data_IF_765829001957
#
_entry.id   IF_765829001957
#
_cell.length_a   1.000
_cell.length_b   1.000
_cell.length_c   1.000
_cell.angle_alpha   90.00
_cell.angle_beta   90.00
_cell.angle_gamma   90.00
#
_symmetry.space_group_name_H-M   'P 1'
#
loop_
_entity.id
_entity.type
_entity.pdbx_description
1 polymer ?
#
# COMPACT_ATOMS: atom_id res chain seq x y z
N UNK A 1 -6.94 -19.59 -0.91
CA UNK A 1 -8.71 -18.69 -0.67
C UNK A 1 -8.60 -17.01 -0.55
N UNK A 2 -8.23 -15.91 -1.06
CA UNK A 2 -8.08 -15.10 -0.88
C UNK A 2 -9.26 -13.99 -0.35
N UNK A 3 -9.24 -13.03 0.18
CA UNK A 3 -10.45 -12.43 1.23
C UNK A 3 -11.47 -12.08 0.10
N UNK A 4 -11.08 -11.88 -1.48
CA UNK A 4 -11.98 -11.99 -2.52
C UNK A 4 -12.86 -12.68 -2.70
N UNK A 5 -12.15 -13.75 -2.87
CA UNK A 5 -12.84 -15.61 -3.30
C UNK A 5 -13.94 -15.56 -2.29
N UNK A 6 -12.91 -15.42 -0.89
CA UNK A 6 -14.29 -15.78 0.59
C UNK A 6 -15.54 -15.19 0.59
N UNK A 7 -15.24 -13.38 0.20
CA UNK A 7 -16.50 -12.87 -0.09
C UNK A 7 -17.57 -13.54 -1.36
N UNK A 8 -16.39 -14.29 -2.00
CA UNK A 8 -17.51 -14.63 -3.56
C UNK A 8 -18.27 -16.03 -2.68
N UNK A 9 -17.75 -16.80 -2.26
CA UNK A 9 -17.91 -17.99 -1.62
C UNK A 9 -18.99 -17.87 -0.78
N UNK A 10 -18.89 -16.85 0.36
CA UNK A 10 -19.86 -16.33 1.20
C UNK A 10 -21.42 -15.92 0.20
N UNK A 11 -21.31 -14.76 -0.76
CA UNK A 11 -22.15 -14.59 -1.16
C UNK A 11 -22.90 -15.64 -1.96
N UNK A 12 -21.95 -16.68 -2.25
CA UNK A 12 -22.65 -18.32 -3.29
C UNK A 12 -23.47 -18.70 -2.10
N UNK A 13 -23.11 -19.10 -0.92
CA UNK A 13 -23.69 -19.68 -0.45
C UNK A 13 -24.81 -18.95 0.64
N UNK A 14 -25.00 -17.62 0.60
CA UNK A 14 -26.01 -17.30 0.45
C UNK A 14 -27.37 -17.05 -0.61
N UNK A 15 -26.94 -17.00 -1.69
CA UNK A 15 -27.31 -17.34 -2.97
C UNK A 15 -28.39 -18.62 -3.02
N UNK A 16 -27.57 -19.65 -2.47
CA UNK A 16 -28.08 -20.84 -2.41
C UNK A 16 -29.53 -21.30 -1.26
N UNK A 17 -28.68 -20.50 -0.42
CA UNK A 17 -29.70 -20.84 1.03
C UNK A 17 -31.32 -20.10 0.46
N UNK A 18 -31.07 -19.03 -0.60
CA UNK A 18 -31.98 -18.60 -1.08
C UNK A 18 -32.50 -19.25 -2.12
N UNK A 19 -32.12 -19.86 -2.40
CA UNK A 19 -32.63 -20.46 -4.20
C UNK A 19 -33.12 -22.41 -3.50
N UNK A 20 -32.78 -22.50 -2.37
CA UNK A 20 -33.33 -23.35 -1.71
C UNK A 20 -34.45 -23.51 -0.84
N UNK A 21 -34.65 -22.08 -0.34
CA UNK A 21 -36.26 -21.83 0.24
C UNK A 21 -35.44 -21.77 1.58
N UNK A 22 -34.05 -22.22 2.11
CA UNK A 22 -33.62 -21.85 3.26
C UNK A 22 -34.17 -20.64 4.17
N UNK A 23 -33.67 -19.53 3.36
CA UNK A 23 -33.70 -17.87 3.56
C UNK A 23 -34.79 -17.33 2.52
N UNK A 24 -36.00 -17.61 2.71
CA UNK A 24 -37.23 -16.87 2.27
C UNK A 24 -37.75 -15.88 2.23
N UNK A 25 -37.51 -14.97 1.48
CA UNK A 25 -38.19 -13.53 1.29
C UNK A 25 -36.29 -12.62 1.97
N UNK A 26 -35.41 -13.46 2.00
CA UNK A 26 -34.60 -12.27 1.88
C UNK A 26 -34.20 -11.69 0.80
N UNK A 27 -33.57 -11.00 0.01
CA UNK A 27 -32.72 -9.74 -0.69
C UNK A 27 -31.28 -10.05 -0.51
N UNK A 28 -31.06 -11.12 -1.74
CA UNK A 28 -29.73 -11.26 -1.54
C UNK A 28 -28.38 -9.58 -1.85
N UNK A 29 -27.54 -9.61 -1.10
CA UNK A 29 -26.74 -7.99 -1.09
C UNK A 29 -26.15 -8.31 -2.22
N UNK A 30 -25.63 -6.94 -3.32
CA UNK A 30 -24.92 -7.30 -4.15
C UNK A 30 -23.46 -7.65 -4.22
N UNK A 31 -23.19 -7.04 -2.35
CA UNK A 31 -22.02 -7.33 -2.05
C UNK A 31 -21.62 -8.05 -0.35
N UNK A 32 -20.77 -9.06 -0.47
CA UNK A 32 -20.87 -9.27 1.20
C UNK A 32 -19.11 -9.07 1.25
N UNK A 33 -18.94 -8.63 2.73
CA UNK A 33 -17.54 -8.37 3.18
C UNK A 33 -17.50 -9.08 4.05
N UNK A 34 -15.94 -9.60 4.07
CA UNK A 34 -14.94 -10.31 4.86
C UNK A 34 -13.87 -9.33 5.07
N UNK A 35 -13.89 -9.29 6.43
CA UNK A 35 -12.46 -8.14 7.09
C UNK A 35 -11.83 -9.44 7.72
N UNK A 36 -10.58 -8.71 8.98
CA UNK A 36 -9.54 -9.32 9.81
C UNK A 36 -11.02 -9.95 11.35
N UNK A 37 -10.56 -11.09 11.87
CA UNK A 37 -11.66 -11.14 13.25
C UNK A 37 -11.08 -9.39 14.27
N UNK A 38 -12.40 -9.09 14.72
CA UNK A 38 -11.97 -8.11 15.65
C UNK A 38 -10.96 -8.56 16.98
N UNK A 39 -10.76 -7.48 17.94
CA UNK A 39 -9.67 -7.98 18.73
C UNK A 39 -11.15 -8.81 19.87
N UNK A 40 -10.83 -10.42 19.97
CA UNK A 40 -11.48 -11.44 20.70
C UNK A 40 -12.21 -12.52 19.95
N UNK A 41 -12.57 -12.45 18.62
CA UNK A 41 -12.58 -12.89 17.75
C UNK A 41 -11.81 -14.06 17.17
N UNK A 42 -12.20 -15.23 16.76
CA UNK A 42 -11.18 -16.22 16.37
C UNK A 42 -11.61 -16.26 14.23
N UNK A 43 -10.55 -17.23 14.14
CA UNK A 43 -10.26 -18.13 12.87
C UNK A 43 -9.30 -16.92 11.79
N UNK A 44 -9.51 -16.79 10.67
CA UNK A 44 -8.80 -16.18 9.85
C UNK A 44 -9.08 -14.73 9.45
N UNK A 45 -10.74 -14.99 8.94
CA UNK A 45 -11.32 -14.40 8.10
C UNK A 45 -12.94 -13.59 9.47
N UNK A 46 -13.79 -12.97 9.00
CA UNK A 46 -15.39 -13.19 10.03
C UNK A 46 -15.81 -11.56 8.87
N UNK A 47 -17.04 -12.40 8.68
CA UNK A 47 -18.56 -12.14 8.00
C UNK A 47 -19.23 -11.70 9.32
N UNK A 48 -20.34 -10.27 9.15
CA UNK A 48 -21.45 -9.60 9.30
C UNK A 48 -22.74 -10.11 8.29
N UNK A 49 -22.56 -11.00 7.51
CA UNK A 49 -23.58 -11.53 6.42
C UNK A 49 -24.52 -11.79 7.17
N UNK A 50 -24.52 -12.91 7.91
CA UNK A 50 -26.33 -12.99 8.64
C UNK A 50 -27.17 -11.92 9.17
N UNK A 51 -25.95 -11.01 9.98
CA UNK A 51 -26.62 -10.03 10.59
C UNK A 51 -27.22 -8.82 9.49
N UNK A 52 -26.36 -8.25 8.86
CA UNK A 52 -27.05 -7.90 7.47
C UNK A 52 -28.17 -8.58 6.55
N UNK A 53 -28.28 -9.98 6.19
CA UNK A 53 -29.97 -10.85 5.34
C UNK A 53 -30.76 -10.42 6.58
N UNK A 54 -30.58 -11.07 8.23
CA UNK A 54 -31.43 -10.60 9.09
C UNK A 54 -32.42 -9.39 9.39
N UNK A 55 -31.34 -8.12 8.53
CA UNK A 55 -32.82 -6.88 8.73
C UNK A 55 -33.74 -7.36 7.42
N UNK A 56 -33.84 -8.30 6.83
CA UNK A 56 -34.75 -8.11 5.55
C UNK A 56 -35.58 -9.34 5.91
N UNK A 57 -35.42 -9.96 6.63
CA UNK A 57 -36.56 -11.33 7.09
C UNK A 57 -36.34 -11.42 8.84
N UNK A 58 -37.80 -11.83 9.17
CA UNK A 58 -38.01 -11.93 10.19
C UNK A 58 -37.84 -13.08 10.95
N UNK A 59 -36.54 -13.19 10.91
CA UNK A 59 -35.54 -14.76 11.76
C UNK A 59 -34.21 -14.10 12.52
N UNK A 60 -34.33 -14.51 13.75
CA UNK A 60 -32.81 -14.28 14.51
C UNK A 60 -31.81 -14.10 13.52
N UNK A 61 -31.30 -13.20 14.26
CA UNK A 61 -29.42 -13.16 12.68
C UNK A 61 -28.57 -14.56 13.42
N UNK A 62 -29.02 -14.88 14.42
CA UNK A 62 -27.98 -16.37 15.19
C UNK A 62 -28.72 -17.30 13.81
N UNK A 63 -29.98 -17.87 13.33
CA UNK A 63 -30.63 -18.55 12.50
C UNK A 63 -30.34 -18.56 11.38
N UNK A 64 -29.92 -17.34 10.72
CA UNK A 64 -29.55 -16.80 9.42
C UNK A 64 -27.88 -17.26 9.84
N UNK A 65 -27.11 -17.38 10.04
CA UNK A 65 -25.66 -17.33 10.79
C UNK A 65 -25.46 -18.67 10.53
N UNK A 66 -26.59 -19.95 11.09
CA UNK A 66 -26.88 -21.06 11.26
C UNK A 66 -26.97 -21.80 9.72
N UNK A 67 -27.74 -21.30 9.10
CA UNK A 67 -27.78 -21.81 7.87
C UNK A 67 -27.00 -21.40 6.95
N UNK A 68 -25.96 -19.86 7.13
CA UNK A 68 -25.02 -19.75 5.87
C UNK A 68 -23.75 -20.93 6.39
N UNK A 69 -23.72 -21.22 7.63
CA UNK A 69 -22.44 -21.85 8.46
C UNK A 69 -22.45 -23.63 7.67
N UNK A 70 -23.83 -24.30 7.51
CA UNK A 70 -23.92 -25.30 7.12
C UNK A 70 -23.54 -25.22 5.50
N UNK A 71 -23.83 -24.40 4.86
CA UNK A 71 -23.48 -24.01 3.40
C UNK A 71 -21.96 -24.02 3.40
N UNK A 72 -21.23 -22.77 4.15
CA UNK A 72 -19.95 -22.54 3.97
C UNK A 72 -19.14 -23.22 4.21
N UNK A 73 -19.61 -24.63 5.65
CA UNK A 73 -18.71 -25.90 5.73
C UNK A 73 -18.77 -27.35 4.84
N UNK A 74 -19.21 -26.93 3.56
CA UNK A 74 -19.44 -27.63 2.03
C UNK A 74 -18.40 -27.29 1.55
N UNK A 75 -17.41 -25.75 1.53
CA UNK A 75 -17.14 -25.03 1.00
C UNK A 75 -15.58 -26.26 0.97
N UNK A 76 -14.86 -26.37 -0.27
CA UNK A 76 -13.64 -26.44 -0.06
C UNK A 76 -12.41 -26.45 0.80
N UNK A 77 -12.15 -24.43 0.67
CA UNK A 77 -11.28 -24.10 1.51
C UNK A 77 -11.77 -23.41 3.08
N UNK A 78 -12.88 -24.29 3.30
CA UNK A 78 -13.10 -23.93 4.55
C UNK A 78 -13.27 -24.95 5.63
N UNK A 79 -12.28 -24.84 7.00
CA UNK A 79 -12.02 -25.96 7.91
C UNK A 79 -12.84 -25.77 9.24
N UNK A 80 -13.51 -24.54 9.22
CA UNK A 80 -14.22 -24.23 10.64
C UNK A 80 -15.14 -23.06 10.27
N UNK A 81 -16.09 -23.05 11.26
CA UNK A 81 -16.92 -21.75 11.04
C UNK A 81 -17.92 -21.90 12.41
N UNK A 82 -17.08 -20.83 13.08
CA UNK A 82 -17.87 -20.60 14.51
C UNK A 82 -19.06 -19.26 14.56
N UNK A 83 -19.76 -19.46 15.08
CA UNK A 83 -20.63 -18.21 15.07
C UNK A 83 -20.79 -17.82 16.44
N UNK A 84 -20.54 -16.41 16.39
CA UNK A 84 -19.94 -15.83 17.51
C UNK A 84 -20.85 -14.12 18.08
N UNK A 85 -21.48 -14.29 19.14
CA UNK A 85 -22.24 -12.95 19.71
C UNK A 85 -24.09 -13.47 19.15
N UNK A 86 -24.10 -12.27 18.02
CA UNK A 86 -25.47 -12.46 17.81
C UNK A 86 -25.37 -12.92 16.36
N UNK A 87 -24.71 -12.98 15.97
CA UNK A 87 -24.35 -13.87 14.45
C UNK A 87 -23.58 -13.21 13.22
N UNK A 88 -22.11 -13.10 13.90
CA UNK A 88 -21.01 -13.18 13.34
C UNK A 88 -20.37 -14.21 12.95
N UNK A 89 -20.33 -14.72 11.41
CA UNK A 89 -19.50 -15.92 11.05
C UNK A 89 -17.90 -15.95 11.44
N UNK A 90 -17.34 -16.14 12.03
CA UNK A 90 -15.85 -16.22 11.72
C UNK A 90 -15.43 -17.70 11.14
N UNK A 91 -14.57 -17.77 10.25
CA UNK A 91 -14.05 -18.66 9.50
C UNK A 91 -12.97 -19.21 9.48
N UNK A 92 -12.04 -19.77 9.38
CA UNK A 92 -10.91 -20.69 9.66
C UNK A 92 -10.58 -21.83 7.98
N UNK A 93 -9.79 -21.20 7.61
CA UNK A 93 -9.27 -21.55 6.29
C UNK A 93 -8.53 -22.86 6.74
N UNK A 94 -9.16 -23.83 5.53
CA UNK A 94 -7.87 -25.10 5.91
C UNK A 94 -6.09 -25.06 5.99
N UNK A 95 -5.53 -25.56 6.53
CA UNK A 95 -4.42 -25.31 6.27
C UNK A 95 -3.90 -25.69 5.02
N UNK A 96 -2.74 -24.89 4.82
CA UNK A 96 -2.65 -24.97 3.31
C UNK A 96 -3.41 -24.22 2.17
N UNK A 97 -4.65 -23.88 2.08
CA UNK A 97 -4.91 -22.94 1.13
C UNK A 97 -4.78 -21.39 1.36
N UNK A 98 -4.81 -20.88 2.40
CA UNK A 98 -4.52 -19.39 2.91
C UNK A 98 -3.01 -19.39 2.31
N UNK A 99 -1.80 -20.65 2.68
CA UNK A 99 -0.74 -20.05 2.31
C UNK A 99 -0.49 -20.65 0.43
N UNK A 100 -1.60 -21.32 0.03
CA UNK A 100 -1.24 -21.75 -1.55
C UNK A 100 -2.26 -20.75 -1.88
N UNK A 101 -3.21 -19.91 -1.86
CA UNK A 101 -3.60 -18.74 -2.44
C UNK A 101 -2.54 -17.55 -2.07
N UNK A 102 -2.10 -17.29 -0.58
CA UNK A 102 -1.15 -16.13 -1.00
C UNK A 102 0.45 -16.37 -2.08
N UNK A 103 0.63 -17.51 -1.96
CA UNK A 103 1.55 -18.33 -2.46
C UNK A 103 1.21 -18.13 -4.19
N UNK A 104 0.25 -18.30 -4.56
CA UNK A 104 -0.17 -18.37 -6.48
C UNK A 104 -0.66 -16.97 -6.23
N UNK A 105 -1.06 -15.90 -5.29
CA UNK A 105 -1.19 -14.77 -5.63
C UNK A 105 0.01 -14.50 -6.09
N UNK A 106 1.01 -13.90 -4.95
CA UNK A 106 2.55 -13.71 -4.95
C UNK A 106 3.55 -14.29 -6.34
N UNK A 107 2.82 -15.41 -6.40
CA UNK A 107 3.49 -15.92 -8.07
C UNK A 107 2.64 -15.15 -9.13
N UNK A 108 1.00 -14.86 -8.98
CA UNK A 108 0.84 -14.38 -9.90
C UNK A 108 1.53 -12.72 -10.38
N UNK A 109 1.85 -12.79 -9.42
CA UNK A 109 2.30 -10.78 -9.44
C UNK A 109 3.74 -11.16 -9.19
N UNK A 110 4.43 -11.96 -9.06
CA UNK A 110 5.94 -11.92 -9.87
C UNK A 110 5.76 -11.90 -11.25
N UNK A 111 4.62 -12.97 -11.75
CA UNK A 111 4.83 -13.18 -13.14
C UNK A 111 4.08 -12.65 -13.94
N UNK A 112 3.72 -11.41 -13.52
CA UNK A 112 3.10 -10.30 -14.14
C UNK A 112 3.87 -8.88 -13.89
N UNK A 113 4.92 -8.82 -13.27
CA UNK A 113 5.65 -8.03 -12.95
C UNK A 113 5.50 -6.79 -12.52
N UNK A 114 5.89 -5.37 -13.38
CA UNK A 114 5.55 -4.36 -12.69
C UNK A 114 4.14 -4.13 -14.11
N UNK A 115 3.41 -5.08 -14.36
CA UNK A 115 2.29 -5.24 -15.33
C UNK A 115 1.38 -5.51 -14.29
N UNK A 116 1.39 -6.22 -13.21
CA UNK A 116 0.37 -6.45 -12.51
C UNK A 116 -0.67 -5.33 -12.08
N UNK A 117 -1.90 -5.79 -12.55
CA UNK A 117 -2.91 -4.71 -12.27
C UNK A 117 -2.92 -3.71 -13.37
N UNK A 118 -2.41 -4.04 -14.24
CA UNK A 118 -2.71 -3.25 -15.47
C UNK A 118 -3.90 -4.37 -16.46
N UNK A 119 -4.53 -3.58 -16.93
CA UNK A 119 -5.67 -4.01 -17.68
C UNK A 119 -6.35 -3.14 -19.17
N UNK A 120 -7.55 -3.72 -19.67
CA UNK A 120 -8.08 -2.92 -20.93
C UNK A 120 -9.46 -2.56 -20.66
N UNK A 121 -9.70 -2.18 -19.17
CA UNK A 121 -10.70 -1.61 -18.95
C UNK A 121 -11.42 -0.42 -19.74
N UNK A 122 -10.28 0.09 -20.52
CA UNK A 122 -10.70 1.60 -20.73
C UNK A 122 -10.19 1.82 -22.14
N UNK A 123 -9.77 0.54 -22.54
CA UNK A 123 -9.11 0.43 -24.02
C UNK A 123 -9.50 1.64 -25.46
N UNK A 124 -11.23 1.71 -24.89
CA UNK A 124 -11.96 2.51 -26.00
C UNK A 124 -12.07 3.91 -25.66
N UNK A 125 -11.27 4.40 -24.74
CA UNK A 125 -11.47 5.55 -24.21
C UNK A 125 -10.33 6.08 -24.35
N UNK A 126 -10.33 7.40 -25.03
CA UNK A 126 -9.15 8.25 -25.55
C UNK A 126 -9.15 9.79 -25.03
N UNK A 127 -8.72 9.98 -24.10
CA UNK A 127 -8.84 11.32 -23.06
C UNK A 127 -7.47 12.00 -23.69
N UNK A 128 -8.42 13.34 -23.50
CA UNK A 128 -7.40 14.76 -24.48
C UNK A 128 -7.03 15.41 -22.51
N UNK A 129 -5.86 15.71 -22.77
CA UNK A 129 -5.54 16.62 -21.24
C UNK A 129 -5.16 17.80 -22.00
N UNK A 130 -5.27 18.61 -21.17
CA UNK A 130 -4.50 19.91 -21.16
C UNK A 130 -2.73 20.17 -21.06
N UNK A 131 -2.37 20.27 -21.59
CA UNK A 131 -0.53 19.81 -21.85
C UNK A 131 0.12 20.83 -22.90
N UNK A 132 1.22 20.25 -23.11
CA UNK A 132 2.36 21.46 -24.05
C UNK A 132 1.84 20.70 -25.55
N UNK A 133 2.32 22.45 -26.36
CA UNK A 133 1.64 22.01 -27.80
C UNK A 133 2.79 20.71 -28.58
N UNK A 134 3.46 20.08 -28.45
CA UNK A 134 4.38 18.95 -28.72
C UNK A 134 3.50 17.92 -27.93
N UNK A 135 2.73 17.84 -27.07
CA UNK A 135 2.47 16.73 -26.22
C UNK A 135 3.44 15.94 -25.37
N UNK A 136 4.07 16.72 -24.79
CA UNK A 136 5.22 16.21 -24.18
C UNK A 136 4.69 16.11 -22.78
N UNK A 137 3.74 16.52 -22.16
CA UNK A 137 2.89 16.17 -20.99
C UNK A 137 1.95 17.16 -20.78
N UNK A 138 1.46 17.14 -19.61
CA UNK A 138 0.51 17.86 -18.83
C UNK A 138 1.69 19.37 -18.36
N UNK A 139 0.21 20.65 -18.64
CA UNK A 139 1.15 21.71 -18.41
C UNK A 139 0.23 22.22 -17.07
N UNK A 140 0.97 23.17 -16.41
CA UNK A 140 -0.46 23.84 -15.58
C UNK A 140 0.70 24.61 -14.17
N UNK A 141 0.02 24.77 -13.41
CA UNK A 141 1.00 24.87 -12.10
C UNK A 141 0.84 23.67 -11.12
N UNK A 142 1.63 23.10 -10.40
CA UNK A 142 2.48 22.10 -9.66
C UNK A 142 1.69 21.10 -9.57
N UNK A 143 0.52 21.68 -9.04
CA UNK A 143 -0.97 20.59 -8.43
C UNK A 143 -1.72 19.90 -9.77
N UNK A 144 -1.86 20.63 -10.73
CA UNK A 144 -2.51 20.53 -11.91
C UNK A 144 -2.04 19.23 -13.08
N UNK A 145 -0.18 19.62 -12.95
CA UNK A 145 0.69 19.23 -14.05
C UNK A 145 1.00 17.62 -12.47
N UNK A 146 0.77 17.12 -11.23
CA UNK A 146 0.86 16.04 -11.02
C UNK A 146 -0.49 15.30 -10.98
N UNK A 147 -1.46 15.53 -10.78
CA UNK A 147 -2.81 15.62 -10.70
C UNK A 147 -3.08 14.96 -12.77
N UNK A 148 -2.99 15.47 -13.50
CA UNK A 148 -3.07 15.11 -14.64
C UNK A 148 -1.81 13.94 -15.09
N UNK A 149 -0.45 14.16 -14.76
CA UNK A 149 -0.15 13.10 -14.62
C UNK A 149 -0.31 11.42 -13.96
N UNK A 150 -1.06 11.46 -13.57
CA UNK A 150 -1.66 10.31 -12.42
C UNK A 150 -2.31 10.00 -12.94
N UNK A 151 -3.60 10.93 -13.39
CA UNK A 151 -4.86 10.75 -14.07
C UNK A 151 -4.81 9.44 -15.26
N UNK A 152 -3.51 10.15 -15.90
CA UNK A 152 -2.75 9.91 -17.16
C UNK A 152 -2.55 8.48 -16.91
N UNK A 153 -1.34 8.20 -15.95
CA UNK A 153 -1.08 6.79 -15.64
C UNK A 153 -2.23 5.97 -15.46
N UNK A 154 -2.86 6.29 -14.89
CA UNK A 154 -4.21 5.14 -14.36
C UNK A 154 -4.85 4.96 -15.46
N UNK A 155 -5.06 5.95 -16.49
CA UNK A 155 -6.37 5.43 -18.01
C UNK A 155 -4.95 4.90 -18.57
N UNK A 156 -3.54 5.16 -18.97
CA UNK A 156 -2.76 3.92 -19.56
C UNK A 156 -3.00 2.32 -19.22
N UNK A 157 -2.66 2.80 -17.67
CA UNK A 157 -2.43 1.25 -17.09
C UNK A 157 -3.73 0.48 -17.66
N UNK A 158 -4.86 1.10 -17.64
CA UNK A 158 -6.01 0.36 -17.88
C UNK A 158 -6.75 0.02 -19.20
N UNK A 159 -5.21 0.15 -20.71
CA UNK A 159 -5.46 0.26 -21.54
C UNK A 159 -5.52 1.46 -22.94
N UNK A 160 -6.22 2.61 -21.82
CA UNK A 160 -6.53 3.70 -22.13
C UNK A 160 -5.86 4.98 -23.43
N UNK A 161 -6.41 5.07 -24.15
CA UNK A 161 -5.51 6.53 -24.46
C UNK A 161 -5.21 7.62 -24.09
N UNK A 162 -4.12 8.34 -23.88
CA UNK A 162 -4.33 9.59 -22.92
C UNK A 162 -3.20 10.63 -24.19
N UNK A 163 -3.85 11.22 -24.33
CA UNK A 163 -2.80 13.05 -25.40
C UNK A 163 -2.91 14.01 -24.75
N UNK A 164 -2.02 14.98 -25.03
CA UNK A 164 -1.71 16.23 -24.26
C UNK A 164 -2.18 17.49 -25.81
N UNK A 165 -2.49 18.38 -24.88
CA UNK A 165 -2.65 19.90 -26.29
C UNK A 165 -3.23 21.16 -25.31
N UNK A 166 -3.14 22.05 -26.09
CA UNK A 166 -3.57 23.12 -25.50
C UNK A 166 -5.43 22.97 -25.75
N UNK A 167 -5.77 22.76 -26.01
CA UNK A 167 -6.87 22.12 -26.46
C UNK A 167 -7.77 21.24 -25.83
N UNK A 168 -6.67 20.25 -24.87
CA UNK A 168 -7.30 19.56 -23.94
C UNK A 168 -8.11 19.99 -22.56
N UNK A 169 -8.45 19.15 -21.97
CA UNK A 169 -9.79 19.28 -20.73
C UNK A 169 -8.15 19.79 -19.43
N UNK A 170 -8.43 20.77 -18.97
CA UNK A 170 -8.08 21.17 -17.38
C UNK A 170 -9.06 20.25 -16.41
N UNK A 171 -7.99 19.77 -15.38
CA UNK A 171 -8.35 19.53 -14.25
C UNK A 171 -8.52 20.35 -13.18
N UNK A 172 -9.44 20.72 -12.79
CA UNK A 172 -10.33 21.66 -12.18
C UNK A 172 -9.50 21.09 -10.53
N UNK A 173 -7.86 22.02 -9.70
CA UNK A 173 -7.34 21.88 -8.67
C UNK A 173 -7.37 23.11 -8.15
N UNK A 174 -7.23 23.59 -6.93
CA UNK A 174 -6.69 24.22 -6.49
C UNK A 174 -5.37 24.25 -5.80
N UNK A 175 -4.89 25.45 -6.45
CA UNK A 175 -3.05 25.55 -6.80
C UNK A 175 -2.30 25.36 -5.50
N UNK A 176 -1.28 25.41 -5.86
CA UNK A 176 -0.21 25.52 -4.93
C UNK A 176 -0.23 26.69 -3.99
N UNK A 177 -0.28 27.38 -2.50
CA UNK A 177 0.32 28.39 -2.73
C UNK A 177 1.83 28.76 -2.25
N UNK A 178 2.82 27.84 -2.37
CA UNK A 178 4.10 27.94 -2.16
C UNK A 178 4.40 27.50 -3.56
N UNK A 179 5.62 27.00 -3.35
CA UNK A 179 6.67 26.07 -3.83
C UNK A 179 7.48 24.90 -4.00
N UNK A 180 6.01 24.14 -4.21
CA UNK A 180 6.11 22.77 -3.51
C UNK A 180 7.61 22.07 -3.30
N UNK A 181 7.62 21.98 -4.76
CA UNK A 181 9.29 20.94 -4.71
C UNK A 181 10.14 21.96 -4.50
N UNK A 182 10.23 23.15 -4.46
CA UNK A 182 11.81 23.82 -4.23
C UNK A 182 11.73 23.54 -2.31
N UNK A 183 10.23 23.52 -1.69
CA UNK A 183 10.16 23.25 -0.17
C UNK A 183 10.47 21.93 0.01
N UNK A 184 10.17 20.95 -0.92
CA UNK A 184 9.75 19.38 -0.23
C UNK A 184 10.50 18.04 -1.27
N UNK A 185 10.72 19.39 -2.15
CA UNK A 185 11.68 18.05 -2.67
C UNK A 185 10.74 17.10 -3.99
N UNK A 186 11.20 15.89 -4.99
CA UNK A 186 10.59 15.54 -5.76
C UNK A 186 9.01 14.35 -5.10
N UNK A 187 9.66 13.81 -4.22
CA UNK A 187 8.88 12.87 -3.68
C UNK A 187 7.36 13.05 -2.88
N UNK A 188 8.17 13.61 -1.85
CA UNK A 188 7.45 14.65 -0.83
C UNK A 188 6.53 15.85 -1.43
N UNK A 189 6.98 16.61 -2.44
CA UNK A 189 6.50 17.41 -3.21
C UNK A 189 5.19 16.42 -4.16
N UNK A 190 5.19 15.21 -4.64
CA UNK A 190 3.91 14.68 -5.14
C UNK A 190 3.10 13.97 -4.41
N UNK A 191 3.63 13.27 -3.19
CA UNK A 191 2.53 13.41 -1.74
C UNK A 191 1.67 14.40 -1.62
N UNK A 192 2.84 15.95 -1.30
CA UNK A 192 1.87 16.72 -0.80
C UNK A 192 0.81 17.31 -2.04
N UNK A 193 0.83 16.98 -3.28
CA UNK A 193 0.02 17.71 -4.28
C UNK A 193 -1.03 16.60 -4.47
N UNK A 194 -0.95 15.25 -4.06
CA UNK A 194 -2.01 13.83 -4.38
C UNK A 194 -2.83 13.76 -3.55
N UNK A 195 -1.92 13.80 -2.18
CA UNK A 195 -3.11 13.29 -0.63
C UNK A 195 -4.04 13.86 -0.44
N UNK A 196 -4.28 15.11 -0.67
CA UNK A 196 -5.70 16.52 -0.38
C UNK A 196 -6.33 16.12 -1.23
N UNK A 197 -7.88 16.21 -0.71
CA UNK A 197 -8.93 16.65 -2.51
C UNK A 197 -8.32 17.95 -2.57
N UNK A 198 -8.64 17.37 -3.96
CA UNK A 198 -8.43 18.56 -4.84
C UNK A 198 -9.08 20.13 -4.91
N UNK A 199 -9.60 20.38 -4.25
CA UNK A 199 -10.37 21.31 -3.75
C UNK A 199 -9.49 21.97 -2.15
N UNK A 200 -9.24 21.24 -1.57
CA UNK A 200 -7.94 21.47 -0.04
C UNK A 200 -7.03 22.25 -0.29
N UNK A 201 -6.82 22.93 0.21
CA UNK A 201 -5.34 23.34 0.69
C UNK A 201 -4.05 22.66 0.80
N UNK A 202 -2.69 22.77 0.09
CA UNK A 202 -1.56 22.10 0.28
C UNK A 202 -1.11 21.87 1.71
N UNK A 203 -0.88 21.19 2.46
CA UNK A 203 -0.47 21.17 3.43
C UNK A 203 1.31 21.97 3.58
N UNK A 204 1.45 22.59 4.94
CA UNK A 204 2.61 23.51 4.85
C UNK A 204 3.56 22.25 5.59
N UNK A 205 5.00 22.45 4.44
CA UNK A 205 6.08 22.04 4.75
C UNK A 205 6.44 21.25 6.31
N UNK A 206 6.11 22.18 7.25
CA UNK A 206 6.24 21.57 8.77
C UNK A 206 5.50 21.36 9.23
N UNK A 207 4.24 21.20 9.18
CA UNK A 207 2.82 20.05 8.82
C UNK A 207 3.42 18.55 8.30
N UNK A 208 3.53 18.59 7.08
CA UNK A 208 3.93 17.41 6.53
C UNK A 208 5.33 16.67 7.08
N UNK A 209 6.32 17.08 6.87
CA UNK A 209 7.80 16.92 7.84
C UNK A 209 7.56 16.17 8.71
N UNK A 210 6.73 16.69 9.68
CA UNK A 210 6.65 15.80 11.14
C UNK A 210 6.62 14.72 11.28
N UNK A 211 7.49 14.24 12.29
CA UNK A 211 7.62 12.92 12.57
C UNK A 211 6.84 12.22 13.52
N UNK A 212 5.52 11.73 13.18
CA UNK A 212 4.54 11.18 14.24
C UNK A 212 3.70 10.51 13.35
N UNK A 213 3.32 9.23 14.28
CA UNK A 213 2.56 8.15 13.54
C UNK A 213 1.11 8.52 13.31
N UNK A 214 0.23 9.97 13.43
CA UNK A 214 -0.71 10.59 13.21
C UNK A 214 -0.66 11.28 11.90
N UNK A 215 0.63 11.56 11.68
CA UNK A 215 1.38 11.88 10.27
C UNK A 215 1.23 10.86 8.65
N UNK A 216 0.23 10.29 8.40
CA UNK A 216 0.40 9.50 7.27
C UNK A 216 1.50 9.64 6.26
N UNK A 217 2.48 10.88 5.99
CA UNK A 217 3.47 10.62 5.34
C UNK A 217 4.49 10.26 6.31
N UNK A 218 4.72 10.52 7.50
CA UNK A 218 5.82 10.19 8.10
C UNK A 218 5.31 8.07 7.98
N UNK A 219 4.24 7.77 8.22
CA UNK A 219 3.84 6.37 8.22
C UNK A 219 4.83 5.50 7.35
N UNK A 220 4.07 6.24 6.29
CA UNK A 220 4.56 5.70 4.14
C UNK A 220 6.08 5.49 4.75
N UNK A 221 6.72 6.42 4.85
CA UNK A 221 8.40 6.53 5.17
C UNK A 221 9.14 5.62 6.15
N UNK A 222 8.33 5.90 7.16
CA UNK A 222 8.66 4.77 8.22
C UNK A 222 8.52 3.46 7.81
N UNK A 223 7.07 3.07 6.98
CA UNK A 223 6.90 1.65 6.67
C UNK A 223 7.97 0.82 5.62
N UNK A 224 8.23 2.13 4.90
CA UNK A 224 9.60 2.01 3.80
C UNK A 224 10.37 1.45 4.38
N UNK A 225 11.06 2.40 5.36
CA UNK A 225 12.17 2.36 5.97
C UNK A 225 12.72 0.85 6.59
N UNK A 226 11.32 0.97 7.79
CA UNK A 226 11.42 -0.56 8.06
C UNK A 226 11.70 -1.91 7.59
N UNK A 227 10.94 -1.96 6.22
CA UNK A 227 11.22 -2.95 5.47
C UNK A 227 12.02 -2.92 4.77
N UNK A 228 12.95 -1.87 4.07
CA UNK A 228 14.10 -1.92 3.88
C UNK A 228 15.33 -2.08 4.90
N UNK A 229 15.12 -1.70 5.99
CA UNK A 229 15.81 -2.54 7.02
C UNK A 229 15.95 -3.73 7.48
N UNK A 230 14.71 -4.52 7.37
CA UNK A 230 14.37 -5.95 7.50
C UNK A 230 14.57 -6.66 6.34
N UNK A 231 14.89 -6.10 4.95
CA UNK A 231 15.41 -6.82 3.90
C UNK A 231 17.07 -6.74 3.88
N UNK A 232 17.99 -5.56 4.45
CA UNK A 232 19.03 -5.47 4.86
C UNK A 232 19.55 -6.61 5.42
N UNK A 233 19.08 -6.70 7.18
CA UNK A 233 18.79 -7.46 8.22
C UNK A 233 19.27 -8.97 7.86
N UNK A 234 17.86 -9.28 6.66
CA UNK A 234 17.75 -10.70 5.99
C UNK A 234 19.63 -11.23 5.22
N UNK A 235 19.94 -9.89 4.44
CA UNK A 235 20.79 -10.21 4.04
C UNK A 235 21.84 -10.64 4.53
N UNK A 236 22.12 -9.52 5.59
CA UNK A 236 23.15 -10.23 6.59
C UNK A 236 23.30 -11.25 6.99
N UNK A 237 21.95 -11.74 7.50
CA UNK A 237 21.76 -12.95 7.96
C UNK A 237 22.08 -14.11 7.02
N UNK A 238 22.21 -14.07 6.06
CA UNK A 238 22.35 -14.58 4.92
C UNK A 238 21.16 -15.56 4.03
N UNK A 239 19.65 -14.61 4.25
CA UNK A 239 18.42 -14.85 3.84
C UNK A 239 18.52 -14.11 2.39
N UNK A 240 18.18 -15.07 1.17
CA UNK A 240 18.26 -14.33 -0.10
C UNK A 240 16.27 -14.87 -0.17
N UNK A 241 16.03 -13.73 -1.06
CA UNK A 241 14.42 -13.96 -1.97
C UNK A 241 14.99 -15.00 -3.11
N UNK A 242 14.37 -16.20 -3.01
CA UNK A 242 14.31 -16.62 -3.96
C UNK A 242 14.07 -16.60 -5.25
N UNK A 243 15.11 -15.53 -5.99
CA UNK A 243 14.70 -15.27 -7.50
C UNK A 243 15.91 -14.90 -8.25
N UNK A 244 16.17 -16.44 -8.70
CA UNK A 244 17.27 -16.50 -9.81
C UNK A 244 16.87 -17.93 -10.47
N UNK A 245 16.42 -17.45 -11.59
CA UNK A 245 16.37 -18.18 -13.10
C UNK A 245 15.31 -19.27 -13.29
N UNK A 246 14.66 -18.93 -14.28
CA UNK A 246 13.86 -20.31 -15.08
C UNK A 246 14.69 -21.47 -14.73
N UNK A 247 14.17 -22.67 -14.28
CA UNK A 247 14.69 -23.73 -14.67
C UNK A 247 13.86 -25.18 -13.23
N UNK A 248 12.72 -24.93 -14.30
CA UNK A 248 11.71 -25.99 -13.66
C UNK A 248 12.71 -27.50 -13.86
N UNK A 249 13.38 -28.46 -13.20
CA UNK A 249 13.73 -29.31 -13.06
C UNK A 249 12.54 -30.51 -12.37
N UNK A 250 11.69 -31.13 -12.94
CA UNK A 250 11.06 -32.18 -12.86
C UNK A 250 11.68 -33.04 -12.29
N UNK A 251 11.97 -33.21 -10.80
CA UNK A 251 12.55 -34.71 -10.83
C UNK A 251 12.09 -35.26 -9.87
N UNK A 252 11.37 -35.91 -9.37
CA UNK A 252 10.58 -36.75 -8.68
C UNK A 252 11.02 -36.97 -6.85
N UNK A 253 10.40 -37.30 -5.97
CA UNK A 253 10.49 -37.69 -4.59
C UNK A 253 10.98 -36.97 -2.96
N UNK A 254 10.38 -37.16 -2.26
CA UNK A 254 10.70 -36.95 -1.18
C UNK A 254 10.55 -36.25 -0.38
N UNK A 255 9.09 -36.40 1.00
CA UNK A 255 9.49 -35.24 2.08
C UNK A 255 10.76 -35.18 2.82
N UNK A 256 11.26 -33.60 2.62
CA UNK A 256 11.37 -32.62 4.22
C UNK A 256 11.33 -31.32 4.18
N UNK A 257 11.57 -30.62 5.13
CA UNK A 257 11.23 -29.61 5.27
C UNK A 257 12.38 -28.30 4.87
N UNK A 258 11.96 -27.04 5.07
CA UNK A 258 12.36 -26.04 5.35
C UNK A 258 14.19 -25.97 5.09
N UNK A 259 14.93 -26.48 4.02
CA UNK A 259 16.28 -26.41 3.94
C UNK A 259 16.85 -24.84 4.21
N UNK A 260 17.06 -24.80 5.06
CA UNK A 260 18.03 -24.06 6.44
C UNK A 260 19.24 -24.64 6.19
N UNK A 261 20.29 -24.24 5.12
CA UNK A 261 21.83 -24.35 4.88
C UNK A 261 22.58 -22.96 5.45
N UNK A 262 21.99 -22.43 6.02
CA UNK A 262 22.94 -21.54 6.81
C UNK A 262 24.37 -22.74 7.11
N UNK A 263 25.02 -22.01 6.51
CA UNK A 263 26.63 -22.37 6.52
C UNK A 263 27.01 -21.90 7.51
N UNK A 264 27.18 -22.33 9.19
CA UNK A 264 27.59 -21.83 9.79
C UNK A 264 29.13 -22.43 10.16
N UNK A 265 29.62 -21.45 9.54
CA UNK A 265 30.91 -21.27 10.01
C UNK A 265 31.53 -19.98 11.13
N UNK A 266 32.15 -20.06 12.26
CA UNK A 266 31.77 -19.35 13.32
C UNK A 266 32.50 -18.03 12.91
N UNK A 267 31.52 -16.80 13.43
CA UNK A 267 32.03 -15.47 13.59
C UNK A 267 32.06 -15.71 15.34
N UNK A 268 32.52 -15.06 16.11
CA UNK A 268 33.33 -14.66 17.16
C UNK A 268 32.06 -13.46 17.36
N UNK A 269 31.41 -13.42 18.51
CA UNK A 269 30.59 -12.10 18.81
C UNK A 269 31.76 -11.18 19.80
N UNK A 270 32.49 -10.36 18.82
CA UNK A 270 33.25 -9.02 19.21
C UNK A 270 32.99 -8.22 17.64
N UNK A 271 32.17 -7.01 18.35
CA UNK A 271 31.79 -5.87 16.89
C UNK A 271 30.85 -4.96 17.76
N UNK A 272 31.11 -3.81 18.48
CA UNK A 272 31.06 -2.79 18.82
C UNK A 272 30.73 -1.86 18.38
N UNK A 273 28.83 -1.35 18.58
CA UNK A 273 29.02 -0.16 17.20
C UNK A 273 27.36 -0.51 17.31
N UNK A 274 26.78 0.90 18.19
CA UNK A 274 25.03 1.35 17.95
C UNK A 274 24.18 0.05 18.28
N UNK A 275 23.83 -0.14 19.55
CA UNK A 275 22.41 -0.22 19.66
C UNK A 275 21.45 0.83 19.65
N UNK A 276 20.23 0.89 19.11
CA UNK A 276 19.74 1.66 18.93
C UNK A 276 18.49 1.07 20.01
N UNK A 277 18.49 2.04 21.67
CA UNK A 277 17.91 1.78 22.75
C UNK A 277 16.32 2.01 22.57
N UNK A 278 15.63 0.97 22.52
CA UNK A 278 14.09 1.15 22.66
C UNK A 278 13.67 1.18 24.08
N UNK A 279 13.57 2.61 24.22
CA UNK A 279 12.65 3.18 25.03
C UNK A 279 11.85 4.22 24.26
N UNK A 280 10.46 3.62 24.42
CA UNK A 280 9.75 5.37 23.81
C UNK A 280 9.10 6.16 25.11
N UNK A 281 9.90 7.47 25.13
CA UNK A 281 9.36 8.52 25.06
C UNK A 281 9.80 9.46 24.03
N UNK A 282 9.18 10.33 23.60
CA UNK A 282 9.18 11.06 22.23
C UNK A 282 9.98 12.11 22.49
N UNK A 283 11.40 11.76 21.68
CA UNK A 283 12.26 12.82 21.10
C UNK A 283 13.04 12.56 19.99
N UNK A 284 12.54 13.44 18.89
CA UNK A 284 13.38 13.17 17.51
C UNK A 284 14.61 12.76 17.64
N UNK A 285 13.84 11.72 15.64
CA UNK A 285 14.78 10.79 15.07
C UNK A 285 15.38 10.84 13.78
N UNK A 286 16.67 11.45 13.69
CA UNK A 286 17.28 11.56 12.83
C UNK A 286 17.14 10.65 11.45
N UNK A 287 16.23 11.00 10.76
CA UNK A 287 16.42 9.86 9.49
C UNK A 287 17.22 10.20 8.91
N UNK A 288 18.20 9.08 8.30
CA UNK A 288 19.62 9.43 7.11
C UNK A 288 18.55 9.83 5.75
N UNK A 289 18.40 11.06 5.34
CA UNK A 289 18.17 11.21 3.87
C UNK A 289 19.35 11.63 2.89
N UNK A 290 19.52 10.48 2.34
CA UNK A 290 20.10 10.73 1.03
C UNK A 290 21.75 11.33 1.64
N UNK A 291 22.66 10.73 1.15
CA UNK A 291 24.10 10.81 0.23
C UNK A 291 23.61 11.17 -1.14
N UNK A 292 23.19 11.88 -1.41
CA UNK A 292 23.57 12.44 -3.03
C UNK A 292 25.06 13.94 -3.02
N UNK A 293 25.70 13.36 -3.41
CA UNK A 293 27.24 14.04 -3.51
C UNK A 293 26.74 16.04 -3.42
N UNK A 294 27.56 16.68 -2.65
CA UNK A 294 27.80 17.87 -3.34
C UNK A 294 29.47 18.44 -3.29
N UNK A 295 29.33 17.84 -4.88
CA UNK A 295 31.11 18.19 -4.56
C UNK A 295 31.08 20.23 -5.32
N UNK A 296 31.81 20.64 -3.37
CA UNK A 296 31.60 22.03 -3.50
C UNK A 296 33.45 22.38 -3.93
N UNK A 297 33.69 22.57 -5.05
CA UNK A 297 35.37 22.90 -5.32
C UNK A 297 35.10 24.04 -4.34
N UNK A 298 36.14 24.49 -3.65
CA UNK A 298 36.77 25.70 -3.37
C UNK A 298 37.96 26.00 -4.30
N UNK A 299 37.78 27.46 -5.00
CA UNK A 299 38.61 27.49 -5.14
C UNK A 299 38.94 29.19 -4.12
N UNK A 300 39.90 29.37 -2.57
CA UNK A 300 40.22 30.45 -2.09
C UNK A 300 41.17 30.57 -3.21
N UNK A 301 41.45 31.96 -3.40
CA UNK A 301 42.65 32.72 -2.80
C UNK A 301 42.57 34.40 -2.42
N UNK A 302 44.14 34.75 -1.91
CA UNK A 302 43.84 35.42 -0.68
C UNK A 302 44.41 36.83 -1.45
N UNK A 303 43.84 37.95 -0.46
CA UNK A 303 44.81 39.28 0.34
C UNK A 303 44.78 40.60 0.58
N UNK A 304 44.58 40.89 1.90
CA UNK A 304 45.40 41.92 2.33
C UNK A 304 44.42 43.70 1.78
N UNK A 305 44.12 44.30 2.80
CA UNK A 305 44.21 45.90 2.90
C UNK A 305 43.72 46.33 3.60
N UNK A 306 44.66 46.91 4.48
CA UNK A 306 44.14 47.82 6.35
C UNK A 306 43.50 49.06 5.96
N UNK A 307 43.14 49.76 7.24
CA UNK A 307 43.03 51.41 7.55
C UNK A 307 42.23 52.24 6.73
N UNK A 308 41.32 53.26 7.07
CA UNK A 308 41.66 53.94 8.52
C UNK A 308 39.78 54.68 8.68
N UNK A 309 39.93 55.20 9.76
CA UNK A 309 38.91 56.00 10.34
C UNK A 309 39.14 56.99 9.79
N UNK A 310 38.58 58.83 9.93
CA UNK A 310 38.12 59.19 11.32
C UNK A 310 36.83 59.86 11.14
N UNK A 311 36.23 60.08 12.30
CA UNK A 311 35.36 61.52 12.81
C UNK A 311 36.15 62.52 13.25
N UNK A 312 35.61 63.56 13.46
CA UNK A 312 34.86 64.25 14.65
C UNK A 312 34.14 65.90 14.36
N UNK A 313 33.50 66.29 15.60
CA UNK A 313 33.38 67.16 16.28
C UNK A 313 31.97 67.88 15.49
N UNK A 314 30.66 68.19 16.26
CA UNK A 314 29.71 69.21 16.50
C UNK A 314 30.81 70.26 17.00
N UNK A 315 29.61 71.00 17.56
CA UNK A 315 29.55 71.88 18.52
C UNK A 315 27.85 71.56 19.33
#
# INVERSE_FOLDING_TARGET
>A
MTPADLSHTVLHAVRRAVGEGALREVEVPPRVVVERPRPGGCGDWATNAALQLARGVALPPRRVAEVLRERLLEEPGIAQVDITGPGFLNLTLRSGVRSDADRVLVRGILDQGPGYGHGDALRDEDLHLFGAEDGSGHRGEARERVVGDAVAALVRSQGGRVRYGVRGERLAVRAAHYDVFAALGPDAGRWALLRPARHDRVPEPGVLLRQTEDNPFFLVRYAHSRARALQRNARDLGFRSVDEGHGVDDGHDGHDGLDVRGRSDGLDLHGQGDGLDLHGQGHRLDVPGQDDRLDMHGQGDSSHGEADAPHPATP
#
